data_IF_744349177869
#
_entry.id   IF_744349177869
#
_cell.length_a   1.000
_cell.length_b   1.000
_cell.length_c   1.000
_cell.angle_alpha   90.00
_cell.angle_beta   90.00
_cell.angle_gamma   90.00
#
_symmetry.space_group_name_H-M   'P 1'
#
loop_
_entity.id
_entity.type
_entity.pdbx_description
1 polymer ?
#
# COMPACT_ATOMS: atom_id res chain seq x y z
N UNK A 1 2.54 -40.45 7.41
CA UNK A 1 1.69 -38.98 8.11
C UNK A 1 3.00 -38.74 9.07
N UNK A 2 3.12 -38.56 9.96
CA UNK A 2 4.17 -38.27 10.89
C UNK A 2 5.85 -37.58 9.93
N UNK A 3 6.43 -39.08 8.84
CA UNK A 3 7.45 -38.13 8.58
C UNK A 3 7.13 -37.16 7.28
N UNK A 4 5.84 -36.89 7.09
CA UNK A 4 5.58 -36.06 6.19
C UNK A 4 5.61 -34.33 7.06
N UNK A 5 4.91 -34.78 8.28
CA UNK A 5 4.60 -33.24 9.01
C UNK A 5 6.19 -32.85 8.88
N UNK A 6 7.00 -33.95 9.60
CA UNK A 6 8.75 -33.20 9.89
C UNK A 6 9.04 -32.69 8.48
N UNK A 7 9.15 -33.79 6.98
CA UNK A 7 9.22 -33.01 6.01
C UNK A 7 9.21 -31.34 6.13
N UNK A 8 7.24 -31.04 6.13
CA UNK A 8 7.40 -29.70 5.98
C UNK A 8 7.97 -29.09 6.86
N UNK A 9 7.50 -28.99 7.91
CA UNK A 9 8.44 -28.20 8.57
C UNK A 9 10.10 -28.30 8.73
N UNK A 10 11.09 -28.96 8.53
CA UNK A 10 12.11 -28.69 7.99
C UNK A 10 12.09 -27.81 6.86
N UNK A 11 11.24 -28.32 5.45
CA UNK A 11 11.08 -27.42 4.15
C UNK A 11 10.77 -25.84 4.61
N UNK A 12 10.17 -25.26 5.68
CA UNK A 12 9.72 -24.37 6.22
C UNK A 12 10.18 -23.36 6.95
N UNK A 13 11.22 -24.37 7.79
CA UNK A 13 12.32 -23.82 8.34
C UNK A 13 13.86 -23.36 7.69
N UNK A 14 14.21 -24.00 6.76
CA UNK A 14 14.93 -23.76 6.06
C UNK A 14 14.52 -22.58 4.69
N UNK A 15 13.47 -22.39 4.04
CA UNK A 15 12.68 -21.55 3.83
C UNK A 15 12.68 -20.15 4.67
N UNK A 16 12.49 -20.44 5.76
CA UNK A 16 12.87 -18.59 6.56
C UNK A 16 14.12 -18.50 6.74
N UNK A 17 14.85 -19.62 6.91
CA UNK A 17 16.28 -19.73 7.62
C UNK A 17 17.25 -18.60 5.95
N UNK A 18 16.39 -19.26 4.95
CA UNK A 18 17.12 -18.39 3.73
C UNK A 18 16.71 -17.42 3.47
N UNK A 19 15.52 -16.59 3.76
CA UNK A 19 14.85 -15.38 3.30
C UNK A 19 15.29 -14.77 4.77
N UNK A 20 15.52 -15.08 5.76
CA UNK A 20 15.99 -14.03 6.94
C UNK A 20 18.11 -14.00 6.22
N UNK A 21 18.38 -14.84 5.94
CA UNK A 21 19.89 -14.64 5.40
C UNK A 21 20.16 -13.41 4.27
N UNK A 22 19.00 -13.51 3.35
CA UNK A 22 18.76 -12.22 2.44
C UNK A 22 18.48 -11.16 2.89
N UNK A 23 17.89 -11.18 3.81
CA UNK A 23 17.42 -9.98 4.68
C UNK A 23 18.47 -9.57 5.13
N UNK A 24 19.30 -10.26 6.07
CA UNK A 24 20.54 -9.31 6.33
C UNK A 24 21.61 -9.50 5.62
N UNK A 25 22.07 -9.76 4.27
CA UNK A 25 22.82 -9.54 3.95
C UNK A 25 22.27 -8.36 2.78
N UNK A 26 21.08 -7.66 2.13
CA UNK A 26 20.56 -6.45 1.90
C UNK A 26 20.80 -5.70 2.88
N UNK A 27 20.48 -5.66 4.13
CA UNK A 27 20.36 -4.59 4.99
C UNK A 27 21.39 -3.82 5.41
N UNK A 28 22.46 -3.84 4.77
CA UNK A 28 23.85 -3.45 5.61
C UNK A 28 24.86 -3.54 4.40
N UNK A 29 23.81 -3.53 2.95
CA UNK A 29 24.53 -3.18 1.74
C UNK A 29 24.24 -1.00 1.48
N UNK A 30 25.09 -1.22 0.62
CA UNK A 30 25.60 0.38 0.67
C UNK A 30 24.17 1.06 0.03
N UNK A 31 23.39 0.76 -0.74
CA UNK A 31 22.19 1.17 -0.88
C UNK A 31 21.22 1.50 0.14
N UNK A 32 20.96 0.75 1.39
CA UNK A 32 20.44 0.27 2.33
C UNK A 32 21.29 1.89 3.67
N UNK A 33 22.38 1.70 3.41
CA UNK A 33 23.61 3.18 4.07
C UNK A 33 22.82 4.49 3.29
N UNK A 34 22.77 4.55 2.34
CA UNK A 34 22.59 5.47 1.54
C UNK A 34 21.24 5.91 1.41
N UNK A 35 19.69 5.06 1.57
CA UNK A 35 18.35 5.24 1.41
C UNK A 35 18.23 5.19 3.24
N UNK A 36 19.20 5.34 4.56
CA UNK A 36 19.00 5.70 5.58
C UNK A 36 19.10 7.26 6.23
N UNK A 37 20.25 7.53 4.85
CA UNK A 37 20.46 8.96 4.91
C UNK A 37 19.17 9.69 4.73
N UNK A 38 18.83 9.22 3.16
CA UNK A 38 17.19 10.05 2.72
C UNK A 38 16.32 10.18 3.61
N UNK A 39 15.80 9.16 4.43
CA UNK A 39 15.09 8.89 5.20
C UNK A 39 15.34 10.06 6.25
N UNK A 40 16.50 9.93 6.88
CA UNK A 40 16.81 10.76 7.77
C UNK A 40 16.62 12.52 7.76
N UNK A 41 16.76 12.61 6.58
CA UNK A 41 16.65 13.82 5.67
C UNK A 41 15.03 14.25 5.53
N UNK A 42 14.09 13.37 5.39
CA UNK A 42 12.64 13.48 5.90
C UNK A 42 11.60 13.38 6.87
N UNK A 43 13.13 13.17 8.03
CA UNK A 43 12.86 13.03 9.27
C UNK A 43 12.04 11.83 10.12
N UNK A 44 12.94 10.72 9.23
CA UNK A 44 12.20 9.32 9.80
C UNK A 44 13.59 8.09 10.35
N UNK A 45 13.01 7.55 11.23
CA UNK A 45 14.43 7.06 11.96
C UNK A 45 14.34 5.32 10.97
N UNK A 46 15.08 5.30 10.20
CA UNK A 46 15.46 3.87 9.24
C UNK A 46 16.66 3.14 10.36
N UNK A 47 15.58 1.52 10.99
CA UNK A 47 16.24 0.91 11.16
C UNK A 47 17.05 0.02 10.10
N UNK A 48 18.18 0.05 10.34
CA UNK A 48 19.79 -0.53 9.39
C UNK A 48 19.97 -1.81 9.74
N UNK A 49 20.05 -2.30 11.07
CA UNK A 49 20.14 -3.38 12.18
C UNK A 49 19.04 -3.53 13.02
N UNK A 50 18.72 -4.99 13.04
CA UNK A 50 18.04 -5.90 13.77
C UNK A 50 18.19 -5.24 15.35
N UNK A 51 17.21 -4.90 15.78
CA UNK A 51 17.78 -4.46 17.40
C UNK A 51 18.42 -3.17 17.80
N UNK A 52 18.05 -2.54 16.80
CA UNK A 52 18.74 -1.22 17.12
C UNK A 52 17.86 -0.46 17.68
N UNK A 53 17.76 0.52 18.88
CA UNK A 53 16.91 1.18 19.28
C UNK A 53 16.45 2.63 18.73
N UNK A 54 15.20 2.64 18.96
CA UNK A 54 14.37 3.95 18.30
C UNK A 54 14.91 5.23 19.28
N UNK A 55 15.37 6.09 18.77
CA UNK A 55 15.43 7.63 19.64
C UNK A 55 14.52 8.00 19.98
N UNK A 56 14.46 8.38 21.04
CA UNK A 56 13.46 9.11 21.66
C UNK A 56 12.73 10.19 20.94
N UNK A 57 12.98 11.23 20.26
CA UNK A 57 12.38 11.95 18.91
C UNK A 57 11.64 11.15 17.55
N UNK A 58 12.10 9.67 17.70
CA UNK A 58 11.32 9.17 16.55
C UNK A 58 10.18 7.98 16.77
N UNK A 59 9.94 7.82 18.07
CA UNK A 59 9.08 7.43 19.11
C UNK A 59 7.50 7.09 18.40
N UNK A 60 7.10 8.16 17.74
CA UNK A 60 5.74 7.80 17.15
C UNK A 60 6.18 6.70 16.23
N UNK A 61 4.76 6.01 16.08
CA UNK A 61 4.73 4.73 14.87
C UNK A 61 4.98 4.95 13.52
N UNK A 62 5.04 6.20 12.77
CA UNK A 62 5.01 6.82 11.85
C UNK A 62 6.51 7.25 11.66
N UNK A 63 7.21 7.69 12.61
CA UNK A 63 8.36 8.24 12.62
C UNK A 63 9.58 6.88 12.49
N UNK A 64 9.82 6.13 12.45
CA UNK A 64 10.31 5.09 12.66
C UNK A 64 9.97 3.88 11.70
N UNK A 65 10.99 3.07 11.13
CA UNK A 65 10.27 2.05 10.16
C UNK A 65 11.95 0.92 9.60
N UNK A 66 11.36 0.16 9.17
CA UNK A 66 12.91 -0.82 8.56
C UNK A 66 12.45 -1.18 7.10
N UNK A 67 13.24 -2.27 6.66
CA UNK A 67 13.86 -2.89 5.09
C UNK A 67 11.87 -3.66 4.79
N UNK A 68 11.26 -4.41 6.19
CA UNK A 68 10.47 -4.73 5.79
C UNK A 68 9.46 -4.39 5.27
N UNK A 69 8.86 -3.24 6.09
CA UNK A 69 7.70 -2.24 6.48
C UNK A 69 8.07 -1.23 5.46
N UNK A 70 8.98 -0.65 5.38
CA UNK A 70 9.00 0.22 3.44
C UNK A 70 8.90 -0.88 2.85
N UNK A 71 9.29 -2.07 2.17
CA UNK A 71 8.93 -2.71 1.24
C UNK A 71 7.37 -3.43 1.34
N UNK A 72 7.14 -3.35 2.54
CA UNK A 72 5.25 -3.32 2.06
C UNK A 72 4.60 -2.59 1.72
N UNK A 73 4.97 -1.27 2.32
CA UNK A 73 4.62 -0.19 1.96
C UNK A 73 4.68 0.07 0.36
N UNK A 74 5.81 0.44 0.00
CA UNK A 74 6.23 0.45 -1.78
C UNK A 74 5.28 -0.55 -2.23
N UNK A 75 4.98 -2.04 -2.12
CA UNK A 75 4.58 -2.77 -2.62
C UNK A 75 3.23 -2.59 -2.85
N UNK A 76 2.54 -2.27 -1.69
CA UNK A 76 1.00 -1.59 -1.69
C UNK A 76 0.98 -0.25 -2.70
N UNK A 77 2.10 0.95 -2.25
CA UNK A 77 1.85 2.30 -2.85
C UNK A 77 2.38 2.54 -4.32
N UNK A 78 3.22 2.22 -4.34
CA UNK A 78 4.82 2.44 -5.57
C UNK A 78 3.93 1.02 -6.58
N UNK A 79 3.90 0.32 -6.27
CA UNK A 79 3.74 -1.13 -7.21
C UNK A 79 2.30 -1.29 -7.27
N UNK A 80 1.58 -1.10 -6.49
CA UNK A 80 -0.02 -1.49 -7.01
C UNK A 80 -0.01 -2.56 -6.64
N UNK A 81 0.44 -3.33 -5.33
CA UNK A 81 0.14 -4.83 -5.26
C UNK A 81 -0.24 -5.05 -3.43
N UNK A 82 -1.84 -4.47 -3.29
CA UNK A 82 -1.72 -4.49 -2.16
C UNK A 82 -2.21 -5.75 -1.15
N UNK A 83 -2.16 -7.19 -1.95
CA UNK A 83 -2.83 -8.16 -0.99
C UNK A 83 -1.51 -8.64 -1.12
N UNK A 84 -0.22 -9.15 -2.23
CA UNK A 84 0.89 -9.40 -2.16
C UNK A 84 2.04 -8.52 -0.79
N UNK A 85 1.63 -7.16 -0.36
CA UNK A 85 1.89 -6.45 0.72
C UNK A 85 1.83 -7.14 2.11
N UNK A 86 0.69 -7.86 2.26
CA UNK A 86 0.45 -8.46 3.45
C UNK A 86 0.96 -10.13 3.89
N UNK A 87 1.69 -10.20 2.58
CA UNK A 87 2.76 -11.53 3.29
C UNK A 87 4.20 -11.17 3.74
N UNK A 88 4.86 -11.84 3.90
CA UNK A 88 6.41 -11.18 4.37
C UNK A 88 6.98 -11.11 2.80
N UNK A 89 7.86 -9.81 2.95
CA UNK A 89 8.34 -9.29 1.73
C UNK A 89 9.29 -9.82 0.62
N UNK A 90 9.00 -11.41 1.17
CA UNK A 90 10.13 -11.89 0.17
C UNK A 90 9.98 -11.39 -1.42
N UNK A 91 8.74 -11.50 -1.90
CA UNK A 91 8.69 -10.66 -3.33
C UNK A 91 9.25 -8.99 -3.14
N UNK A 92 9.82 -8.09 -2.26
CA UNK A 92 10.49 -7.50 -1.89
C UNK A 92 12.30 -7.58 -2.61
N UNK A 93 12.55 -8.63 -2.15
CA UNK A 93 13.82 -8.84 -2.91
C UNK A 93 13.93 -9.16 -3.95
N UNK A 94 13.15 -9.73 -4.91
CA UNK A 94 13.00 -9.28 -6.03
C UNK A 94 13.41 -8.39 -6.91
N UNK A 95 14.55 -8.15 -7.80
CA UNK A 95 14.86 -7.13 -8.23
C UNK A 95 14.50 -5.85 -8.55
N UNK A 96 13.45 -6.42 -9.39
CA UNK A 96 12.09 -5.66 -10.21
C UNK A 96 11.64 -4.83 -9.15
N UNK A 97 11.68 -5.34 -7.99
CA UNK A 97 10.91 -4.26 -6.84
C UNK A 97 12.10 -4.05 -6.00
N UNK A 98 13.00 -4.35 -5.85
CA UNK A 98 14.04 -3.61 -4.84
C UNK A 98 14.81 -2.30 -5.39
N UNK A 99 15.63 -2.69 -6.47
CA UNK A 99 16.04 -1.47 -7.36
C UNK A 99 15.35 -0.53 -7.75
N UNK A 100 14.06 -0.16 -7.71
CA UNK A 100 13.37 0.86 -8.26
C UNK A 100 12.95 1.89 -6.54
N UNK A 101 13.39 0.94 -5.34
CA UNK A 101 12.91 1.46 -4.38
C UNK A 101 14.47 1.53 -3.28
N UNK A 102 15.78 1.12 -4.09
CA UNK A 102 16.95 1.22 -3.51
C UNK A 102 17.78 1.79 -4.44
N UNK A 103 17.61 1.22 -5.49
CA UNK A 103 18.86 1.74 -6.54
C UNK A 103 18.83 3.24 -7.35
N UNK A 104 17.22 3.80 -7.33
CA UNK A 104 17.22 4.41 -8.27
C UNK A 104 17.10 6.36 -7.52
N UNK A 105 15.86 6.82 -7.38
CA UNK A 105 15.74 7.83 -6.77
C UNK A 105 15.73 7.99 -5.63
N UNK A 106 16.65 8.03 -4.34
CA UNK A 106 16.15 7.21 -3.10
C UNK A 106 15.33 8.49 -2.09
N UNK A 107 15.66 9.81 -2.49
CA UNK A 107 15.14 11.20 -2.18
C UNK A 107 13.65 11.32 -2.18
N UNK A 108 13.72 10.70 -3.39
CA UNK A 108 11.92 10.57 -4.11
C UNK A 108 11.00 9.47 -2.96
N UNK A 109 11.69 8.10 -3.23
CA UNK A 109 10.99 7.12 -2.32
C UNK A 109 10.83 7.74 -0.97
N UNK A 110 12.07 7.78 -0.08
CA UNK A 110 12.02 8.47 1.37
C UNK A 110 10.87 9.53 1.60
N UNK A 111 10.54 10.17 1.03
CA UNK A 111 9.23 10.91 0.99
C UNK A 111 8.26 10.63 0.84
N UNK A 112 7.74 9.81 -0.19
CA UNK A 112 6.78 9.07 -0.35
C UNK A 112 6.19 7.87 0.67
N UNK A 113 7.67 7.16 1.25
CA UNK A 113 7.56 6.39 2.62
C UNK A 113 7.02 6.77 3.44
N UNK A 114 7.35 8.04 4.15
CA UNK A 114 6.85 8.88 5.33
C UNK A 114 5.72 9.44 5.03
N UNK A 115 5.30 9.42 4.00
CA UNK A 115 3.45 9.82 3.58
C UNK A 115 2.95 8.38 3.96
N UNK A 116 3.30 7.41 3.27
CA UNK A 116 2.94 5.89 3.06
C UNK A 116 2.78 5.43 4.71
N UNK A 117 3.68 5.97 5.31
CA UNK A 117 4.02 5.00 6.59
C UNK A 117 3.09 6.01 7.93
N UNK A 118 2.44 7.78 7.82
CA UNK A 118 1.60 8.22 8.02
C UNK A 118 -0.12 7.49 7.83
N UNK A 119 -0.12 7.41 6.31
CA UNK A 119 -1.13 6.64 6.13
C UNK A 119 -1.73 5.94 6.78
N UNK A 120 -0.30 4.30 6.72
CA UNK A 120 -0.95 3.17 7.72
C UNK A 120 -1.22 3.91 9.17
N UNK A 121 0.02 4.37 9.81
CA UNK A 121 -0.90 5.19 11.34
C UNK A 121 -2.47 5.13 11.04
N UNK A 122 -2.49 6.09 10.72
CA UNK A 122 -3.65 7.19 10.94
C UNK A 122 -5.04 6.02 10.33
N UNK A 123 -4.94 4.99 9.34
CA UNK A 123 -5.36 3.67 9.49
C UNK A 123 -6.27 3.05 10.60
N UNK A 124 -4.89 2.50 11.14
CA UNK A 124 -4.73 1.67 12.53
C UNK A 124 -5.19 2.71 13.54
N UNK A 125 -4.65 3.82 13.77
CA UNK A 125 -4.86 4.13 15.35
C UNK A 125 -6.26 5.12 15.27
N UNK A 126 -6.87 5.77 13.91
CA UNK A 126 -7.86 6.70 13.91
C UNK A 126 -9.30 6.13 13.31
N UNK A 127 -8.83 5.81 11.94
CA UNK A 127 -9.65 5.66 10.69
C UNK A 127 -10.75 4.76 10.96
N UNK A 128 -10.27 3.25 11.17
CA UNK A 128 -11.03 2.25 11.39
C UNK A 128 -11.99 2.76 12.65
N UNK A 129 -11.84 3.39 13.61
CA UNK A 129 -12.56 3.29 14.63
C UNK A 129 -13.83 4.70 14.50
N UNK A 130 -13.43 5.27 13.62
CA UNK A 130 -14.27 6.50 13.14
C UNK A 130 -15.21 5.33 12.18
N UNK A 131 -14.99 4.82 11.54
CA UNK A 131 -15.78 3.93 10.27
C UNK A 131 -16.53 3.25 10.93
N UNK A 132 -16.01 2.64 12.06
CA UNK A 132 -17.32 1.12 12.79
C UNK A 132 -17.77 1.99 13.47
N UNK A 133 -17.76 3.11 14.33
CA UNK A 133 -18.78 4.69 14.42
C UNK A 133 -19.98 4.98 13.15
N UNK A 134 -19.59 5.04 12.19
CA UNK A 134 -20.47 5.60 11.21
C UNK A 134 -21.54 4.67 10.65
N UNK A 135 -21.06 3.24 10.43
CA UNK A 135 -21.30 2.24 10.00
C UNK A 135 -22.21 1.21 11.06
N UNK A 136 -21.91 1.36 12.56
CA UNK A 136 -22.75 0.52 13.74
C UNK A 136 -24.23 0.12 13.48
N UNK A 137 -24.72 1.15 12.98
CA UNK A 137 -26.28 0.50 12.52
C UNK A 137 -26.77 0.94 11.29
N UNK A 138 -25.36 -0.07 10.37
CA UNK A 138 -25.99 -0.21 8.98
C UNK A 138 -27.15 -1.87 8.30
N UNK A 139 -27.88 -2.08 8.22
CA UNK A 139 -28.35 -3.02 7.82
C UNK A 139 -27.63 -4.26 7.40
N UNK A 140 -26.79 -3.54 6.12
CA UNK A 140 -25.67 -4.32 5.45
C UNK A 140 -24.59 -3.51 5.61
N UNK A 141 -23.45 -4.13 6.69
CA UNK A 141 -22.80 -3.67 7.16
C UNK A 141 -21.22 -3.75 6.76
N UNK A 142 -20.06 -2.57 6.44
CA UNK A 142 -19.43 -2.64 5.82
C UNK A 142 -17.77 -3.03 6.70
N UNK A 143 -18.57 -2.99 8.20
CA UNK A 143 -17.12 -3.12 8.85
C UNK A 143 -16.01 -4.10 8.63
N UNK A 144 -16.75 -5.27 8.57
CA UNK A 144 -15.91 -6.54 8.28
C UNK A 144 -14.96 -6.39 7.04
N UNK A 145 -15.21 -5.64 6.05
CA UNK A 145 -14.53 -5.41 5.03
C UNK A 145 -13.26 -4.45 4.61
N UNK A 146 -14.01 -2.94 5.74
CA UNK A 146 -13.06 -2.08 6.02
C UNK A 146 -12.26 -2.68 7.20
N UNK A 147 -11.98 -3.62 8.11
CA UNK A 147 -11.45 -4.01 8.86
C UNK A 147 -9.66 -4.78 8.33
N UNK A 148 -10.19 -5.59 6.94
CA UNK A 148 -9.19 -6.00 6.13
C UNK A 148 -8.82 -4.65 5.05
N UNK A 149 -9.38 -3.57 4.72
CA UNK A 149 -8.99 -2.87 3.56
C UNK A 149 -7.89 -2.28 3.70
N UNK A 150 -6.72 -2.18 4.79
CA UNK A 150 -5.50 -1.23 5.21
C UNK A 150 -5.02 -1.46 3.98
N UNK A 151 -4.14 -2.34 3.32
CA UNK A 151 -3.19 -2.58 2.34
C UNK A 151 -3.87 -1.71 1.12
N UNK A 152 -5.28 -2.11 0.78
CA UNK A 152 -5.83 -1.12 -0.51
C UNK A 152 -5.92 -0.15 -0.32
N UNK A 153 -6.64 0.58 0.95
CA UNK A 153 -6.73 1.72 1.22
C UNK A 153 -5.26 2.36 0.75
N UNK A 154 -3.72 1.93 1.27
CA UNK A 154 -2.58 2.38 0.77
C UNK A 154 -2.25 2.62 -0.33
N UNK A 155 -2.60 1.18 -1.45
CA UNK A 155 -2.53 1.37 -2.56
C UNK A 155 -3.50 2.69 -3.23
N UNK A 156 -4.61 2.52 -3.08
CA UNK A 156 -5.61 3.35 -3.36
C UNK A 156 -5.25 5.05 -3.07
N UNK A 157 -4.84 5.71 -2.03
CA UNK A 157 -4.64 6.56 -1.90
C UNK A 157 -3.30 7.34 -2.80
N UNK A 158 -1.85 6.31 -2.94
CA UNK A 158 -0.73 6.64 -3.89
C UNK A 158 -1.04 6.63 -5.78
N UNK A 159 -2.71 5.67 -5.87
CA UNK A 159 -3.04 5.45 -6.90
C UNK A 159 -3.81 7.09 -7.59
N UNK A 160 -4.81 7.63 -6.60
CA UNK A 160 -5.69 8.51 -6.49
C UNK A 160 -4.92 9.80 -6.67
N UNK A 161 -3.61 10.12 -6.11
CA UNK A 161 -2.64 11.14 -6.40
C UNK A 161 -2.08 10.82 -7.57
N UNK A 162 -1.53 9.78 -7.61
CA UNK A 162 -0.74 9.95 -8.95
C UNK A 162 -1.56 10.01 -10.81
N UNK A 163 -3.08 9.68 -10.41
CA UNK A 163 -4.22 9.93 -11.22
C UNK A 163 -4.12 11.68 -11.16
N UNK A 164 -4.14 12.24 -9.99
CA UNK A 164 -4.72 13.66 -9.64
C UNK A 164 -3.19 14.80 -9.96
N UNK A 165 -2.08 13.69 -9.62
CA UNK A 165 -0.84 14.71 -11.19
C UNK A 165 -0.38 14.77 -11.85
N UNK A 166 -1.31 13.67 -12.92
CA UNK A 166 -1.48 13.22 -14.08
C UNK A 166 -0.02 12.28 -14.14
N UNK A 167 -0.04 11.54 -13.59
CA UNK A 167 1.36 10.31 -13.21
C UNK A 167 0.91 9.35 -14.50
N UNK A 168 -0.55 8.89 -13.45
CA UNK A 168 -1.09 7.98 -14.21
C UNK A 168 -2.51 9.01 -15.01
N UNK A 169 -2.45 9.06 -16.28
CA UNK A 169 -3.23 9.87 -17.11
C UNK A 169 -4.19 8.65 -17.88
N UNK A 170 -5.02 9.38 -17.93
CA UNK A 170 -6.55 8.53 -18.81
C UNK A 170 -5.75 7.29 -19.83
N UNK A 171 -4.69 7.98 -20.36
CA UNK A 171 -3.98 6.40 -21.51
C UNK A 171 -3.77 5.53 -20.82
N UNK A 172 -2.70 5.82 -20.06
CA UNK A 172 -2.81 4.78 -18.64
C UNK A 172 -2.94 3.73 -17.81
N UNK A 173 -4.68 4.71 -17.49
CA UNK A 173 -5.73 3.95 -16.93
C UNK A 173 -6.35 3.11 -17.76
N UNK A 174 -6.50 3.06 -19.04
CA UNK A 174 -7.23 2.66 -19.75
C UNK A 174 -6.29 1.06 -20.31
N UNK A 175 -5.09 1.47 -20.57
CA UNK A 175 -4.10 0.69 -20.73
C UNK A 175 -3.95 -0.57 -19.49
N UNK A 176 -4.40 0.01 -18.18
CA UNK A 176 -4.81 -0.90 -16.96
C UNK A 176 -6.01 -1.44 -17.02
N UNK A 177 -7.09 -0.60 -17.46
CA UNK A 177 -8.18 -1.71 -17.32
C UNK A 177 -8.27 -2.71 -18.62
N UNK A 178 -8.16 -2.29 -19.49
CA UNK A 178 -7.47 -3.33 -20.52
C UNK A 178 -6.90 -4.59 -20.22
N UNK A 179 -5.61 -4.72 -19.58
CA UNK A 179 -4.99 -6.07 -18.81
C UNK A 179 -5.39 -6.52 -17.84
N UNK A 180 -6.00 -5.49 -16.95
CA UNK A 180 -5.43 -5.92 -15.38
C UNK A 180 -6.30 -7.39 -14.99
N UNK A 181 -7.55 -7.78 -15.90
CA UNK A 181 -7.96 -8.89 -15.80
C UNK A 181 -7.64 -10.33 -16.38
N UNK A 182 -6.29 -9.94 -16.98
CA UNK A 182 -5.15 -11.08 -17.97
C UNK A 182 -4.07 -11.55 -16.89
N UNK A 183 -3.78 -13.07 -17.08
CA UNK A 183 -3.43 -13.96 -16.39
C UNK A 183 -2.17 -13.30 -16.53
N UNK A 184 -1.15 -12.83 -15.21
CA UNK A 184 0.02 -12.38 -15.42
C UNK A 184 -0.43 -11.05 -15.73
N UNK A 185 -1.17 -10.50 -15.70
CA UNK A 185 -1.22 -9.15 -16.27
C UNK A 185 -0.15 -8.30 -15.76
N UNK A 186 -0.33 -8.10 -14.18
CA UNK A 186 0.78 -7.37 -13.73
C UNK A 186 1.99 -7.52 -14.01
N UNK A 187 2.67 -9.00 -14.64
CA UNK A 187 4.23 -9.44 -15.06
C UNK A 187 4.18 -8.44 -16.15
N UNK A 188 3.18 -8.54 -17.48
CA UNK A 188 3.36 -8.54 -18.91
C UNK A 188 3.30 -7.09 -19.27
N UNK A 189 1.91 -6.41 -18.37
CA UNK A 189 1.33 -4.94 -18.36
C UNK A 189 2.02 -3.97 -17.42
N UNK A 190 1.60 -4.06 -16.30
CA UNK A 190 1.19 -3.32 -14.96
C UNK A 190 2.52 -3.14 -14.26
N UNK A 191 3.47 -3.85 -14.46
CA UNK A 191 4.83 -3.62 -13.81
C UNK A 191 5.52 -2.24 -13.99
N UNK A 192 5.25 -1.95 -15.37
CA UNK A 192 6.02 -0.98 -15.98
C UNK A 192 5.28 0.64 -15.66
N UNK A 193 3.79 0.17 -15.83
CA UNK A 193 2.73 1.32 -15.61
C UNK A 193 3.06 2.30 -14.19
N UNK A 194 3.35 1.04 -13.08
CA UNK A 194 3.24 1.44 -12.21
C UNK A 194 4.81 1.40 -11.38
N UNK A 195 5.57 1.09 -11.60
CA UNK A 195 6.95 1.08 -11.36
C UNK A 195 7.37 2.70 -11.38
N UNK A 196 7.10 3.28 -12.74
CA UNK A 196 7.24 4.44 -13.02
C UNK A 196 6.99 5.50 -12.12
N UNK A 197 6.98 6.24 -11.45
CA UNK A 197 6.70 7.36 -10.58
C UNK A 197 6.96 8.66 -10.83
N UNK A 198 7.51 9.00 -12.23
CA UNK A 198 7.98 10.39 -12.63
C UNK A 198 8.67 11.16 -12.00
N UNK A 199 7.97 12.34 -11.90
CA UNK A 199 8.53 13.44 -10.90
C UNK A 199 7.93 13.29 -9.80
N UNK A 200 6.65 12.85 -9.21
CA UNK A 200 6.02 12.49 -8.20
C UNK A 200 7.01 12.17 -6.88
N UNK A 201 7.37 13.11 -5.99
CA UNK A 201 8.32 13.20 -5.21
C UNK A 201 7.17 13.27 -3.67
N UNK A 202 5.91 13.54 -3.84
CA UNK A 202 4.91 13.59 -2.28
C UNK A 202 3.38 12.77 -2.71
N UNK A 203 3.09 11.82 -1.97
CA UNK A 203 1.75 11.23 -2.14
C UNK A 203 0.48 12.44 -2.24
N UNK A 204 0.70 13.57 -1.58
CA UNK A 204 -0.11 14.67 -1.09
C UNK A 204 0.09 15.94 -1.15
N UNK A 205 -0.35 16.85 -1.70
CA UNK A 205 0.13 18.31 -1.59
C UNK A 205 0.50 18.80 -0.23
N UNK A 206 1.76 19.37 -0.74
CA UNK A 206 3.41 19.53 0.52
C UNK A 206 2.31 20.52 1.52
N UNK A 207 1.23 21.37 1.24
CA UNK A 207 0.19 22.58 1.90
C UNK A 207 -0.29 21.57 2.95
N UNK A 208 -0.96 20.46 2.46
CA UNK A 208 -1.82 19.59 3.32
C UNK A 208 -1.12 19.28 4.67
N UNK A 209 0.31 19.12 4.64
CA UNK A 209 0.94 18.27 6.32
C UNK A 209 1.04 19.77 6.43
N UNK A 210 0.95 21.03 6.72
CA UNK A 210 0.18 22.11 7.47
C UNK A 210 -0.63 22.15 7.67
N UNK A 211 -1.67 21.35 7.78
CA UNK A 211 -3.10 21.18 8.34
C UNK A 211 -3.45 19.68 7.65
N UNK A 212 -3.27 19.27 9.51
CA UNK A 212 -3.00 17.99 9.76
C UNK A 212 -5.04 17.27 9.91
N UNK A 213 -5.75 18.61 10.06
CA UNK A 213 -7.34 17.86 9.91
C UNK A 213 -7.63 17.91 8.77
N UNK A 214 -7.34 18.64 7.75
CA UNK A 214 -7.89 18.72 6.53
C UNK A 214 -6.83 17.12 5.59
N UNK A 215 -5.95 16.92 6.15
CA UNK A 215 -4.84 16.15 5.55
C UNK A 215 -5.88 14.84 6.27
N UNK A 216 -6.08 14.44 7.45
CA UNK A 216 -7.14 13.37 8.02
C UNK A 216 -8.42 12.97 7.38
N UNK A 217 -8.83 14.27 7.01
CA UNK A 217 -9.78 14.35 6.06
C UNK A 217 -9.87 13.90 4.85
N UNK A 218 -9.08 14.17 4.27
CA UNK A 218 -8.98 13.60 2.82
C UNK A 218 -8.29 12.23 2.83
N UNK A 219 -8.07 11.84 3.82
CA UNK A 219 -7.56 10.58 3.88
C UNK A 219 -8.79 9.47 4.07
N UNK A 220 -9.19 10.32 4.92
CA UNK A 220 -10.46 9.19 5.60
C UNK A 220 -11.86 9.60 4.20
N UNK A 221 -11.78 10.44 3.36
CA UNK A 221 -12.92 10.51 2.66
C UNK A 221 -12.16 9.76 1.30
N UNK A 222 -10.87 9.26 0.99
CA UNK A 222 -10.07 8.35 0.16
C UNK A 222 -10.66 7.49 0.53
N UNK A 223 -10.15 6.79 2.01
CA UNK A 223 -10.08 5.48 2.06
C UNK A 223 -11.92 4.82 2.15
N UNK A 224 -12.59 6.10 2.46
CA UNK A 224 -14.49 5.79 2.29
C UNK A 224 -14.81 5.45 1.18
N UNK A 225 -14.11 5.93 0.28
CA UNK A 225 -14.17 5.33 -1.71
C UNK A 225 -13.83 4.15 -1.83
N UNK A 226 -12.81 3.56 -1.67
CA UNK A 226 -12.06 2.94 -2.15
C UNK A 226 -12.69 1.00 -0.81
N UNK A 227 -13.30 1.81 0.14
CA UNK A 227 -13.68 0.60 0.72
C UNK A 227 -15.25 0.10 0.56
N UNK A 228 -16.14 1.85 0.38
CA UNK A 228 -17.60 0.81 -0.17
C UNK A 228 -17.35 0.79 -1.68
N UNK A 229 -16.68 0.49 -3.02
CA UNK A 229 -16.73 0.37 -3.83
C UNK A 229 -16.21 -1.06 -3.61
N UNK A 230 -14.85 -1.49 -2.81
CA UNK A 230 -14.95 -2.62 -2.67
C UNK A 230 -15.60 -3.71 -2.34
N UNK A 231 -16.69 -2.95 -1.42
CA UNK A 231 -17.70 -3.57 -0.26
C UNK A 231 -19.06 -3.73 -1.35
N UNK A 232 -19.31 -3.08 -2.45
CA UNK A 232 -20.05 -3.43 -3.26
C UNK A 232 -19.76 -4.37 -4.60
N UNK A 233 -18.24 -4.49 -4.74
CA UNK A 233 -18.13 -5.23 -5.38
C UNK A 233 -18.33 -6.76 -4.78
N UNK A 234 -17.43 -6.75 -3.72
CA UNK A 234 -17.20 -8.18 -2.96
C UNK A 234 -18.79 -8.70 -3.01
N UNK A 235 -19.77 -7.90 -2.22
CA UNK A 235 -20.90 -8.13 -2.51
C UNK A 235 -21.35 -8.93 -3.90
N UNK A 236 -21.34 -8.39 -4.47
CA UNK A 236 -21.63 -8.74 -6.41
C UNK A 236 -20.91 -10.47 -6.68
N UNK A 237 -19.58 -10.11 -6.12
CA UNK A 237 -18.89 -11.39 -6.08
C UNK A 237 -19.19 -12.65 -5.81
N UNK A 238 -19.78 -12.33 -3.82
CA UNK A 238 -20.11 -13.13 -3.06
C UNK A 238 -21.49 -14.30 -3.26
N UNK A 239 -22.22 -13.13 -4.26
CA UNK A 239 -23.70 -13.79 -4.79
C UNK A 239 -23.44 -15.02 -5.40
N UNK A 240 -21.89 -15.02 -6.26
CA UNK A 240 -22.06 -15.88 -7.28
C UNK A 240 -21.12 -17.05 -6.51
N UNK A 241 -20.21 -16.71 -5.58
CA UNK A 241 -19.26 -17.65 -4.78
C UNK A 241 -19.65 -17.51 -3.53
N UNK A 242 -20.19 -18.36 -2.55
CA UNK A 242 -20.06 -18.24 -1.21
C UNK A 242 -19.05 -18.82 -0.59
N UNK A 243 -17.89 -19.34 -1.16
CA UNK A 243 -17.23 -19.22 -0.06
C UNK A 243 -15.75 -18.44 0.00
N UNK A 244 -16.45 -17.32 -0.71
CA UNK A 244 -15.79 -15.92 -0.53
C UNK A 244 -16.14 -15.15 0.91
N UNK A 245 -15.60 -14.41 1.34
CA UNK A 245 -15.66 -13.66 2.45
C UNK A 245 -14.70 -12.72 2.06
N UNK A 246 -14.95 -11.41 3.48
CA UNK A 246 -14.06 -10.17 3.81
C UNK A 246 -12.95 -10.59 3.58
N UNK A 247 -12.38 -11.77 4.53
CA UNK A 247 -10.92 -11.52 4.83
C UNK A 247 -10.25 -12.13 3.96
N UNK A 248 -10.61 -12.92 3.15
CA UNK A 248 -9.85 -14.41 1.98
C UNK A 248 -9.87 -12.79 0.58
N UNK A 249 -10.86 -12.42 0.33
CA UNK A 249 -10.78 -11.29 -0.68
C UNK A 249 -9.99 -10.12 -1.19
N UNK A 250 -9.90 -9.69 -0.14
CA UNK A 250 -8.44 -9.01 -0.44
C UNK A 250 -6.89 -9.64 0.10
N UNK A 251 -7.07 -10.83 -0.46
CA UNK A 251 -5.84 -11.51 -0.37
C UNK A 251 -5.41 -11.78 -1.82
N UNK A 252 -5.78 -11.09 -2.72
CA UNK A 252 -5.61 -11.19 -4.01
C UNK A 252 -5.29 -10.06 -4.87
N UNK A 253 -4.33 -9.37 -5.46
CA UNK A 253 -4.07 -8.09 -6.24
C UNK A 253 -5.39 -8.01 -6.92
N UNK A 254 -5.59 -9.04 -8.25
CA UNK A 254 -6.56 -9.48 -8.83
C UNK A 254 -7.95 -8.35 -8.26
N UNK A 255 -8.28 -8.91 -6.76
CA UNK A 255 -9.74 -8.10 -6.50
C UNK A 255 -9.52 -6.61 -6.28
N UNK A 256 -8.43 -5.87 -5.73
CA UNK A 256 -8.24 -4.78 -5.48
C UNK A 256 -8.14 -4.15 -7.56
N UNK A 257 -8.00 -4.80 -8.50
CA UNK A 257 -7.92 -4.31 -9.87
C UNK A 257 -9.98 -3.97 -10.66
N UNK A 258 -10.23 -5.24 -10.40
CA UNK A 258 -11.43 -5.42 -10.20
C UNK A 258 -12.43 -4.37 -9.67
N UNK A 259 -12.06 -3.87 -8.50
CA UNK A 259 -12.66 -3.03 -7.66
C UNK A 259 -12.47 -1.58 -8.52
N UNK A 260 -11.38 -1.45 -8.75
CA UNK A 260 -11.05 -0.04 -9.40
C UNK A 260 -11.96 -0.26 -10.52
N UNK A 261 -11.54 -1.29 -11.92
CA UNK A 261 -12.09 -1.30 -12.87
C UNK A 261 -13.68 -1.21 -12.81
N UNK A 262 -14.15 -1.78 -11.88
CA UNK A 262 -15.85 -2.28 -11.99
C UNK A 262 -16.72 -0.22 -11.71
N UNK A 263 -15.79 -0.16 -11.07
CA UNK A 263 -16.39 1.54 -10.40
C UNK A 263 -15.76 2.32 -10.55
N UNK A 264 -14.93 2.51 -11.91
CA UNK A 264 -14.12 3.89 -11.90
C UNK A 264 -14.86 4.81 -12.21
N UNK A 265 -16.00 5.03 -13.10
CA UNK A 265 -16.55 6.49 -13.51
C UNK A 265 -16.71 6.94 -11.57
N UNK A 266 -17.73 6.18 -11.10
CA UNK A 266 -17.91 6.58 -9.45
C UNK A 266 -16.92 6.90 -8.78
N UNK A 267 -15.46 6.60 -8.90
CA UNK A 267 -14.17 6.47 -7.95
C UNK A 267 -13.64 7.80 -8.59
N UNK A 268 -13.73 8.12 -9.79
CA UNK A 268 -13.15 9.01 -10.46
C UNK A 268 -13.75 10.62 -10.76
N UNK A 269 -15.03 9.94 -10.23
CA UNK A 269 -16.22 11.21 -9.74
C UNK A 269 -15.29 12.12 -8.24
N UNK A 270 -15.36 11.22 -7.29
CA UNK A 270 -15.31 11.22 -5.85
C UNK A 270 -13.91 11.55 -5.63
N UNK A 271 -13.01 11.09 -6.53
CA UNK A 271 -11.74 11.82 -6.39
C UNK A 271 -11.77 13.06 -6.95
N UNK A 272 -12.11 13.03 -8.01
CA UNK A 272 -12.00 14.95 -8.52
C UNK A 272 -13.01 15.34 -7.51
N UNK A 273 -13.87 14.92 -6.74
CA UNK A 273 -14.63 16.36 -5.93
C UNK A 273 -13.57 16.49 -4.65
N UNK A 274 -13.22 15.45 -3.88
CA UNK A 274 -12.10 15.39 -2.63
C UNK A 274 -11.09 16.50 -3.13
N UNK A 275 -10.08 16.10 -4.45
CA UNK A 275 -9.05 17.25 -4.61
C UNK A 275 -9.54 18.58 -5.24
N UNK A 276 -10.90 18.89 -5.59
CA UNK A 276 -11.47 20.38 -6.13
C UNK A 276 -11.45 21.08 -4.77
N UNK A 277 -12.32 20.47 -3.98
CA UNK A 277 -11.97 20.78 -2.13
C UNK A 277 -10.59 21.17 -1.92
N UNK A 278 -9.66 20.98 -2.38
CA UNK A 278 -8.50 21.24 -1.62
C UNK A 278 -7.70 22.53 -2.14
N UNK A 279 -8.00 22.99 -3.75
CA UNK A 279 -7.89 23.97 -4.40
C UNK A 279 -8.73 25.26 -4.20
N UNK A 280 -9.52 25.29 -3.07
CA UNK A 280 -10.04 26.30 -2.80
C UNK A 280 -9.52 27.13 -1.28
N UNK A 281 -8.56 26.32 -0.93
CA UNK A 281 -7.42 26.62 0.18
C UNK A 281 -6.07 27.14 0.15
#
# INVERSE_FOLDING_TARGET
MKKMILFWKSLKLQIHKNQSKKIDLKANASEQIRFCNSMREVGIFYQTKRGESVPKDFREDYCNTDLAQVGKLCLAGVFQLPASSRSKPSSLYEERFYAPVFDKNQGQIASIVKELLYIDYFFRKKYVKEFDKQHEKDIISPIAFAHNARTICIAFVALATRFKNGNLDTEKLREFFEHCSENKSYENHLYDLFSDLGEISYLLPKSLFRNKDLYEKTLSDLFTVIILSGFRYYQTVRRGDNSINETNFLKNDQNYYEILKTDWYEIEEKINNIYASLEDI
#
